data_IF_345355592921
#
_entry.id   IF_345355592921
#
_cell.length_a   1.000
_cell.length_b   1.000
_cell.length_c   1.000
_cell.angle_alpha   90.00
_cell.angle_beta   90.00
_cell.angle_gamma   90.00
#
_symmetry.space_group_name_H-M   'P 1'
#
loop_
_entity.id
_entity.type
_entity.pdbx_description
1 polymer ?
#
# COMPACT_ATOMS: atom_id res chain seq x y z
N UNK A 1 -3.02 22.88 8.10
CA UNK A 1 -2.24 22.47 8.51
C UNK A 1 -1.91 21.30 8.90
N UNK A 2 -1.40 19.75 7.89
CA UNK A 2 -1.74 18.85 8.00
C UNK A 2 -0.80 18.26 8.78
N UNK A 3 0.73 18.63 9.47
CA UNK A 3 1.79 18.65 10.03
C UNK A 3 1.13 16.89 11.12
N UNK A 4 0.87 17.57 11.95
CA UNK A 4 0.50 16.83 12.88
C UNK A 4 -0.55 15.31 12.81
N UNK A 5 -0.78 15.15 11.52
CA UNK A 5 -1.57 14.10 10.45
C UNK A 5 -0.45 13.60 10.35
N UNK A 6 0.44 13.96 9.52
CA UNK A 6 1.71 13.24 8.95
C UNK A 6 2.77 12.86 10.35
N UNK A 7 2.88 13.16 11.06
CA UNK A 7 3.82 12.71 12.20
C UNK A 7 3.11 11.31 12.78
N UNK A 8 1.64 11.67 12.85
CA UNK A 8 1.07 10.42 13.20
C UNK A 8 1.11 9.16 12.59
N UNK A 9 0.79 9.53 10.81
CA UNK A 9 1.46 8.06 9.81
C UNK A 9 2.87 7.40 10.15
N UNK A 10 3.65 7.94 10.39
CA UNK A 10 4.85 7.51 10.63
C UNK A 10 4.82 6.86 12.21
N UNK A 11 4.48 7.58 13.13
CA UNK A 11 4.79 7.01 14.38
C UNK A 11 4.41 5.62 14.33
N UNK A 12 4.97 5.15 15.32
CA UNK A 12 4.19 3.79 15.74
C UNK A 12 5.38 2.56 15.35
N UNK A 13 5.57 1.42 15.55
CA UNK A 13 6.29 0.32 14.96
C UNK A 13 6.19 0.19 13.62
N UNK A 14 7.21 -0.24 12.88
CA UNK A 14 7.78 -0.81 11.59
C UNK A 14 8.59 -1.73 11.68
N UNK A 15 7.73 -2.84 11.73
CA UNK A 15 9.12 -4.07 12.32
C UNK A 15 9.66 -4.69 10.79
N UNK A 16 10.52 -5.33 10.71
CA UNK A 16 11.64 -6.12 9.62
C UNK A 16 10.25 -6.48 8.88
N UNK A 17 10.41 -6.20 7.63
CA UNK A 17 9.82 -7.28 6.39
C UNK A 17 11.29 -8.76 6.71
N UNK A 18 12.18 -8.58 6.22
CA UNK A 18 13.30 -9.50 6.39
C UNK A 18 14.22 -9.97 7.64
N UNK A 19 15.55 -10.48 7.55
CA UNK A 19 16.32 -10.90 8.61
C UNK A 19 17.60 -9.63 9.25
N UNK A 20 17.46 -8.41 8.33
CA UNK A 20 18.18 -7.52 9.09
C UNK A 20 16.68 -6.23 8.23
N UNK A 21 17.47 -5.07 8.67
CA UNK A 21 16.96 -3.58 7.88
C UNK A 21 17.79 -3.44 6.68
N UNK A 22 17.76 -2.88 5.44
CA UNK A 22 18.22 -2.61 4.18
C UNK A 22 19.40 -1.67 4.86
N UNK A 23 20.31 -2.06 4.51
CA UNK A 23 21.74 -1.63 4.11
C UNK A 23 22.09 -0.86 2.67
N UNK A 24 22.01 0.71 3.02
CA UNK A 24 21.91 1.61 1.67
C UNK A 24 23.39 1.47 1.00
N UNK A 25 24.55 0.99 1.15
CA UNK A 25 25.33 0.56 0.50
C UNK A 25 25.56 -0.66 -0.08
N UNK A 26 24.54 -1.89 -0.14
CA UNK A 26 24.55 -3.15 -0.84
C UNK A 26 22.96 -3.11 -1.37
N UNK A 27 21.88 -2.54 -0.49
CA UNK A 27 20.40 -2.67 -0.67
C UNK A 27 19.89 -1.44 -1.95
N UNK A 28 20.54 -1.59 -2.89
CA UNK A 28 20.68 -0.58 -3.76
C UNK A 28 19.60 -1.44 -4.82
N UNK A 29 18.79 -0.14 -5.73
CA UNK A 29 18.21 -0.51 -6.64
C UNK A 29 18.92 -1.54 -7.96
N UNK A 30 20.00 -1.14 -8.11
CA UNK A 30 20.79 -2.22 -8.99
C UNK A 30 20.92 -3.87 -8.87
N UNK A 31 20.49 -3.95 -7.27
CA UNK A 31 20.20 -5.61 -6.89
C UNK A 31 19.01 -6.16 -6.85
N UNK A 32 17.86 -4.80 -6.64
CA UNK A 32 16.76 -5.53 -6.72
C UNK A 32 16.01 -6.33 -8.10
N UNK A 33 15.64 -8.03 -7.25
CA UNK A 33 15.00 -8.81 -7.78
C UNK A 33 13.44 -8.64 -7.96
N UNK A 34 12.89 -8.86 -9.47
CA UNK A 34 11.38 -8.89 -9.75
C UNK A 34 10.79 -10.19 -9.44
N UNK A 35 9.82 -10.16 -9.33
CA UNK A 35 8.71 -11.23 -9.31
C UNK A 35 7.19 -10.70 -9.76
N UNK A 36 6.94 -11.16 -10.79
CA UNK A 36 5.62 -10.95 -11.74
C UNK A 36 4.67 -11.78 -11.22
N UNK A 37 3.67 -11.81 -10.84
CA UNK A 37 2.53 -12.58 -10.84
C UNK A 37 1.24 -11.99 -12.09
N UNK A 38 0.55 -12.83 -12.65
CA UNK A 38 -0.26 -12.46 -13.27
C UNK A 38 -1.85 -13.49 -12.32
N UNK A 39 -3.00 -12.27 -12.37
CA UNK A 39 -4.06 -12.43 -12.20
C UNK A 39 -5.05 -13.39 -12.95
N UNK A 40 -5.45 -13.68 -12.67
CA UNK A 40 -6.96 -13.86 -13.66
C UNK A 40 -7.95 -13.12 -14.07
N UNK A 41 -8.72 -13.58 -14.95
CA UNK A 41 -9.80 -12.28 -15.15
C UNK A 41 -10.88 -12.32 -14.34
N UNK A 42 -11.11 -13.07 -13.07
CA UNK A 42 -12.00 -13.18 -12.41
C UNK A 42 -11.60 -12.78 -11.51
N UNK A 43 -10.61 -12.98 -11.31
CA UNK A 43 -9.82 -12.20 -9.84
C UNK A 43 -10.16 -10.41 -10.19
N UNK A 44 -9.40 -9.85 -11.88
CA UNK A 44 -9.26 -8.94 -11.94
C UNK A 44 -10.55 -8.08 -12.23
N UNK A 45 -11.81 -9.10 -12.83
CA UNK A 45 -12.81 -8.32 -12.84
C UNK A 45 -13.41 -7.78 -11.41
N UNK A 46 -13.11 -8.83 -10.53
CA UNK A 46 -13.07 -8.59 -8.77
C UNK A 46 -13.07 -7.13 -8.43
N UNK A 47 -11.65 -7.22 -8.69
CA UNK A 47 -10.76 -5.53 -8.13
C UNK A 47 -11.32 -4.60 -9.26
N UNK A 48 -11.40 -4.72 -10.46
CA UNK A 48 -11.60 -2.88 -11.23
C UNK A 48 -13.37 -3.11 -10.84
N UNK A 49 -14.51 -3.93 -10.58
CA UNK A 49 -15.62 -3.57 -10.84
C UNK A 49 -16.23 -3.93 -9.44
N UNK A 50 -16.48 -5.13 -9.06
CA UNK A 50 -17.26 -5.41 -7.54
C UNK A 50 -16.90 -4.68 -6.47
N UNK A 51 -15.38 -4.94 -6.24
CA UNK A 51 -14.99 -4.09 -5.09
C UNK A 51 -15.36 -2.65 -5.04
N UNK A 52 -14.91 -1.76 -5.91
CA UNK A 52 -15.14 -0.09 -5.97
C UNK A 52 -17.02 -0.44 -6.13
N UNK A 53 -17.71 -1.04 -6.73
CA UNK A 53 -18.74 -1.01 -6.39
C UNK A 53 -19.66 -0.80 -5.36
N UNK A 54 -18.96 -2.16 -4.59
CA UNK A 54 -19.78 -2.80 -2.89
C UNK A 54 -19.05 -1.43 -1.93
N UNK A 55 -17.67 -0.83 -2.05
CA UNK A 55 -17.09 0.11 -1.33
C UNK A 55 -16.98 1.36 -1.58
N UNK A 56 -17.10 1.71 -2.48
CA UNK A 56 -17.58 2.92 -2.95
C UNK A 56 -15.64 3.34 -2.99
N UNK A 57 -15.28 2.67 -3.27
CA UNK A 57 -13.80 3.30 -3.57
C UNK A 57 -13.41 2.80 -5.11
N UNK A 58 -11.30 2.63 -4.82
CA UNK A 58 -11.12 2.27 -6.32
C UNK A 58 -10.51 1.06 -6.03
N UNK A 59 -10.19 0.60 -7.46
CA UNK A 59 -8.97 -0.97 -7.40
C UNK A 59 -7.71 -0.45 -6.01
N UNK A 60 -7.17 0.45 -6.22
CA UNK A 60 -5.93 0.71 -5.21
C UNK A 60 -6.88 0.55 -3.77
N UNK A 61 -7.29 0.41 -3.34
CA UNK A 61 -8.07 -0.05 -1.75
C UNK A 61 -8.06 -1.27 -1.75
N UNK A 62 -8.62 -2.15 -2.77
CA UNK A 62 -8.82 -3.41 -3.10
C UNK A 62 -7.01 -4.37 -2.82
N UNK A 63 -6.21 -3.95 -3.50
CA UNK A 63 -5.02 -3.59 -3.51
C UNK A 63 -4.29 -3.64 -2.09
N UNK A 64 -4.46 -2.37 -1.47
CA UNK A 64 -3.51 -2.28 -0.60
C UNK A 64 -4.46 -2.93 0.83
N UNK A 65 -5.27 -3.12 0.41
CA UNK A 65 -5.87 -3.98 1.81
C UNK A 65 -5.31 -5.20 1.75
N UNK A 66 -5.22 -5.82 0.49
CA UNK A 66 -4.68 -7.49 0.61
C UNK A 66 -3.21 -7.52 0.69
N UNK A 67 -2.19 -6.26 0.39
CA UNK A 67 -0.92 -6.00 0.43
C UNK A 67 -1.24 -6.14 2.25
N UNK A 68 -1.61 -5.09 3.24
CA UNK A 68 -1.72 -5.42 4.41
C UNK A 68 -1.73 -6.50 5.19
N UNK A 69 -3.08 -7.36 4.54
CA UNK A 69 -3.30 -8.76 4.99
C UNK A 69 -2.06 -9.64 5.24
N UNK A 70 -1.63 -9.38 4.29
CA UNK A 70 -0.73 -10.51 3.45
C UNK A 70 0.28 -10.32 4.07
N UNK A 71 1.00 -8.84 4.18
CA UNK A 71 2.36 -8.53 5.60
C UNK A 71 2.17 -8.80 7.03
N UNK A 72 0.63 -8.50 7.11
CA UNK A 72 0.19 -9.01 8.69
C UNK A 72 0.71 -10.56 9.09
N UNK A 73 -0.10 -11.07 7.82
CA UNK A 73 0.28 -12.97 8.00
C UNK A 73 1.42 -13.41 8.05
N UNK A 74 2.25 -12.70 7.31
CA UNK A 74 3.27 -13.11 7.03
C UNK A 74 4.58 -12.14 8.32
N UNK A 75 4.30 -11.80 9.13
CA UNK A 75 4.69 -10.94 10.55
C UNK A 75 4.19 -11.90 11.25
N UNK A 76 2.48 -12.20 11.61
CA UNK A 76 2.26 -13.19 12.66
C UNK A 76 3.26 -14.41 12.59
N UNK A 77 3.43 -14.98 11.41
CA UNK A 77 4.07 -16.43 10.89
C UNK A 77 5.32 -16.18 11.46
N UNK A 78 5.90 -14.82 12.01
CA UNK A 78 7.15 -15.07 12.34
C UNK A 78 7.70 -14.45 13.81
N UNK A 79 6.32 -14.77 14.64
CA UNK A 79 6.01 -14.16 16.05
C UNK A 79 5.70 -12.49 16.05
N UNK A 80 5.63 -12.13 15.44
CA UNK A 80 5.49 -10.32 15.30
C UNK A 80 3.91 -10.23 14.81
N UNK A 81 3.05 -9.36 16.15
CA UNK A 81 1.84 -9.12 16.38
C UNK A 81 1.56 -7.84 15.45
N UNK A 82 2.49 -7.04 15.30
CA UNK A 82 1.98 -5.67 14.41
C UNK A 82 0.87 -5.75 13.22
N UNK A 83 -0.17 -5.17 13.72
CA UNK A 83 -1.49 -5.32 12.54
C UNK A 83 -1.47 -4.29 12.06
N UNK A 84 -0.49 -3.17 11.92
CA UNK A 84 -0.30 -2.40 10.66
C UNK A 84 0.61 -2.38 9.97
N UNK A 85 1.08 -1.80 8.91
CA UNK A 85 1.53 -1.68 7.81
C UNK A 85 1.67 -0.49 7.33
N UNK A 86 2.88 0.12 7.50
CA UNK A 86 3.63 1.73 6.96
C UNK A 86 3.96 1.55 5.57
N UNK A 87 3.30 1.94 4.50
CA UNK A 87 3.69 1.85 3.23
C UNK A 87 3.72 3.03 2.85
N UNK A 88 4.67 3.34 1.73
CA UNK A 88 5.37 4.41 0.50
C UNK A 88 4.74 4.18 -0.47
N UNK A 89 4.10 5.04 -0.76
CA UNK A 89 2.82 5.42 -1.93
C UNK A 89 3.42 6.09 -2.47
N UNK A 90 3.25 5.95 -4.36
CA UNK A 90 3.60 6.52 -4.99
C UNK A 90 2.22 6.97 -5.98
N UNK A 91 2.17 8.53 -6.30
CA UNK A 91 1.13 9.43 -6.63
C UNK A 91 1.94 9.78 -8.19
N UNK A 92 0.85 9.36 -9.26
CA UNK A 92 1.37 10.53 -10.14
C UNK A 92 1.53 11.96 -10.55
N UNK A 93 1.29 12.79 -8.96
CA UNK A 93 1.18 13.95 -8.89
C UNK A 93 0.67 14.96 -9.87
N UNK A 94 -0.07 15.01 -10.60
CA UNK A 94 -0.84 15.40 -11.46
C UNK A 94 -2.32 15.63 -10.84
N UNK A 95 -2.47 16.33 -9.53
CA UNK A 95 -3.74 16.33 -9.06
C UNK A 95 -3.94 18.02 -9.88
N UNK A 96 -4.89 17.96 -10.65
CA UNK A 96 -5.14 18.87 -11.17
C UNK A 96 -5.65 19.96 -10.22
N UNK A 97 -6.51 19.39 -9.45
CA UNK A 97 -7.42 20.05 -8.72
C UNK A 97 -6.82 20.29 -7.16
N UNK A 98 -5.07 20.28 -6.70
CA UNK A 98 -4.54 20.28 -5.91
C UNK A 98 -4.17 22.06 -6.30
N UNK A 99 -4.33 22.40 -6.99
CA UNK A 99 -3.88 23.85 -7.37
C UNK A 99 -4.93 24.33 -8.07
N UNK A 100 -6.00 25.72 -7.68
CA UNK A 100 -6.99 25.79 -8.32
C UNK A 100 -6.69 26.77 -9.84
N UNK A 101 -7.11 25.92 -10.89
CA UNK A 101 -6.71 26.73 -12.73
C UNK A 101 -5.35 26.09 -13.28
N UNK A 102 -4.25 24.62 -12.11
CA UNK A 102 -3.62 24.40 -12.89
C UNK A 102 -4.19 23.14 -13.98
N UNK A 103 -3.56 22.72 -15.52
CA UNK A 103 -3.78 22.03 -15.99
C UNK A 103 -2.39 21.67 -16.45
N UNK A 104 -2.20 20.42 -15.96
CA UNK A 104 -1.25 19.85 -15.57
C UNK A 104 -1.17 18.65 -17.03
N UNK A 105 -2.05 18.22 -17.57
CA UNK A 105 -2.68 17.36 -18.58
C UNK A 105 -1.15 17.32 -20.11
N UNK A 106 -1.19 18.91 -19.99
CA UNK A 106 0.33 19.00 -21.37
C UNK A 106 1.52 18.75 -21.01
N UNK A 107 1.74 19.03 -19.90
CA UNK A 107 3.12 18.80 -19.29
C UNK A 107 3.91 17.94 -19.14
N UNK A 108 5.16 18.00 -19.85
CA UNK A 108 6.16 17.19 -19.83
C UNK A 108 7.31 17.81 -18.75
N UNK A 109 7.14 16.47 -17.45
CA UNK A 109 8.07 16.64 -16.22
C UNK A 109 8.01 15.87 -15.61
N UNK A 110 9.07 15.68 -14.32
CA UNK A 110 8.77 14.76 -13.29
C UNK A 110 7.92 15.23 -11.95
N UNK A 111 6.87 15.02 -11.99
CA UNK A 111 5.83 15.08 -11.29
C UNK A 111 5.08 14.13 -9.65
N UNK A 112 5.96 13.12 -10.25
CA UNK A 112 5.73 11.88 -9.08
C UNK A 112 5.78 12.41 -7.45
N UNK A 113 4.68 12.28 -6.56
CA UNK A 113 4.36 12.12 -5.19
C UNK A 113 4.78 11.32 -5.24
N UNK A 114 5.22 11.56 -3.27
CA UNK A 114 5.50 10.05 -2.69
C UNK A 114 5.11 10.34 -1.19
N UNK A 115 4.04 9.97 -0.87
CA UNK A 115 3.51 10.01 0.87
C UNK A 115 3.55 8.48 1.41
N UNK A 116 3.67 8.60 2.54
CA UNK A 116 3.35 7.45 3.61
C UNK A 116 1.93 7.08 3.78
N UNK A 117 1.36 6.37 3.91
CA UNK A 117 0.42 5.61 4.34
C UNK A 117 0.54 4.33 5.73
N UNK A 118 -0.05 4.67 6.45
CA UNK A 118 -0.56 3.46 7.40
C UNK A 118 -1.75 2.82 7.96
N UNK A 119 -1.77 1.62 7.32
CA UNK A 119 -2.44 1.07 7.24
C UNK A 119 -2.96 -0.45 7.95
N UNK A 120 -3.65 0.17 9.26
CA UNK A 120 -4.25 -0.71 10.47
C UNK A 120 -5.54 -1.95 10.05
N UNK A 121 -5.06 -3.58 10.06
CA UNK A 121 -6.17 -4.39 9.75
C UNK A 121 -6.77 -4.62 11.13
N UNK A 122 -6.29 -3.89 12.16
CA UNK A 122 -7.07 -4.38 13.10
C UNK A 122 -6.81 -5.49 13.57
N UNK A 123 -8.25 -6.42 14.32
CA UNK A 123 -8.47 -7.65 15.22
C UNK A 123 -9.43 -8.16 14.28
N UNK A 124 -9.09 -8.25 12.66
CA UNK A 124 -9.66 -9.34 11.77
C UNK A 124 -8.99 -10.93 11.87
N UNK A 125 -10.03 -11.81 12.19
CA UNK A 125 -9.06 -12.91 11.72
C UNK A 125 -8.81 -13.00 10.54
N UNK A 126 -7.89 -13.40 10.47
CA UNK A 126 -6.90 -13.43 9.10
C UNK A 126 -6.80 -14.88 8.81
N UNK A 127 -7.34 -15.99 9.42
CA UNK A 127 -7.23 -17.13 9.00
C UNK A 127 -8.61 -17.42 8.40
N UNK A 128 -9.95 -16.71 8.77
CA UNK A 128 -11.24 -16.67 8.37
C UNK A 128 -11.09 -15.60 6.97
N UNK A 129 -10.11 -14.57 6.85
CA UNK A 129 -10.62 -13.68 5.76
C UNK A 129 -9.74 -14.50 4.80
N UNK A 130 -8.14 -15.41 5.03
CA UNK A 130 -7.78 -15.87 3.54
C UNK A 130 -8.88 -17.26 3.31
N UNK A 131 -9.43 -17.26 3.71
CA UNK A 131 -10.88 -18.46 3.70
C UNK A 131 -11.58 -17.93 2.72
N UNK A 132 -12.02 -16.44 2.91
CA UNK A 132 -13.06 -15.86 2.54
C UNK A 132 -13.87 -15.09 2.84
N UNK A 133 -13.96 -15.03 4.23
CA UNK A 133 -15.13 -14.60 5.39
C UNK A 133 -16.09 -16.01 5.36
N UNK A 134 -16.97 -16.01 6.04
CA UNK A 134 -18.34 -16.15 6.37
C UNK A 134 -19.59 -16.66 5.59
#
# INVERSE_FOLDING_TARGET
AELGWWLSVVEGPDPLLGSRALDPARDTQATVDHLSVHLSAPVTEALLAALPAAFRGGVNDGLLAALALAVTAWRRNRGDEESSVLLRLEGHGREDDAVEGADLSRTVGWFTTVFPVRLDVGDVDLDEVFEGGP
#
